data_IF_296510074294
#
_entry.id   IF_296510074294
#
_cell.length_a   1.000
_cell.length_b   1.000
_cell.length_c   1.000
_cell.angle_alpha   90.00
_cell.angle_beta   90.00
_cell.angle_gamma   90.00
#
_symmetry.space_group_name_H-M   'P 1'
#
loop_
_entity.id
_entity.type
_entity.pdbx_description
1 polymer ?
#
# COMPACT_ATOMS: atom_id res chain seq x y z
N UNK A 1 -23.45 -17.43 21.84
CA UNK A 1 -23.36 -17.08 20.40
C UNK A 1 -22.74 -15.88 20.61
N UNK A 2 -22.68 -14.95 21.21
CA UNK A 2 -22.07 -13.28 21.69
C UNK A 2 -20.49 -13.76 21.96
N UNK A 3 -20.13 -14.85 22.58
CA UNK A 3 -18.49 -15.02 22.70
C UNK A 3 -18.29 -15.59 21.78
N UNK A 4 -18.84 -16.33 20.50
CA UNK A 4 -18.10 -17.11 19.33
C UNK A 4 -18.07 -16.30 18.09
N UNK A 5 -18.89 -15.30 18.34
CA UNK A 5 -18.04 -13.90 17.40
C UNK A 5 -17.19 -13.34 17.69
N UNK A 6 -17.26 -13.01 18.79
CA UNK A 6 -16.09 -12.36 19.69
C UNK A 6 -14.64 -12.83 18.99
N UNK A 7 -14.88 -14.47 19.44
CA UNK A 7 -13.62 -15.31 19.25
C UNK A 7 -13.48 -15.28 18.42
N UNK A 8 -14.21 -15.35 17.18
CA UNK A 8 -14.24 -15.25 15.43
C UNK A 8 -14.12 -13.99 15.16
N UNK A 9 -13.69 -12.98 15.70
CA UNK A 9 -12.96 -11.81 15.20
C UNK A 9 -11.98 -11.62 15.35
N UNK A 10 -11.41 -12.29 16.92
CA UNK A 10 -10.54 -11.95 17.27
C UNK A 10 -9.34 -13.03 16.77
N UNK A 11 -9.59 -14.14 16.06
CA UNK A 11 -8.69 -15.43 15.36
C UNK A 11 -8.73 -15.02 13.96
N UNK A 12 -9.93 -14.03 13.60
CA UNK A 12 -9.41 -13.37 12.14
C UNK A 12 -8.56 -12.26 11.78
N UNK A 13 -8.49 -10.99 13.04
CA UNK A 13 -8.00 -10.48 13.23
C UNK A 13 -6.42 -11.00 13.87
N UNK A 14 -5.99 -11.73 14.32
CA UNK A 14 -4.81 -12.35 15.50
C UNK A 14 -4.47 -13.50 14.68
N UNK A 15 -4.84 -14.18 13.99
CA UNK A 15 -4.75 -15.64 12.70
C UNK A 15 -4.03 -15.34 11.71
N UNK A 16 -4.05 -14.31 10.78
CA UNK A 16 -3.15 -13.56 10.09
C UNK A 16 -2.18 -13.04 10.55
N UNK A 17 -0.88 -13.74 10.51
CA UNK A 17 0.28 -13.04 11.07
C UNK A 17 0.73 -11.98 10.55
N UNK A 18 1.24 -11.43 12.12
CA UNK A 18 2.04 -10.51 12.13
C UNK A 18 2.91 -9.58 10.39
N UNK A 19 3.21 -10.31 9.56
CA UNK A 19 3.94 -10.37 8.65
C UNK A 19 3.00 -9.13 7.94
N UNK A 20 3.04 -8.17 8.55
CA UNK A 20 2.73 -7.09 7.41
C UNK A 20 1.24 -6.94 7.01
N UNK A 21 0.37 -5.57 7.07
CA UNK A 21 -1.11 -5.45 6.31
C UNK A 21 -0.38 -4.66 5.06
N UNK A 22 0.18 -5.48 4.27
CA UNK A 22 0.41 -5.81 2.66
C UNK A 22 -0.66 -5.13 2.48
N UNK A 23 -0.90 -3.98 1.59
CA UNK A 23 -2.14 -3.58 0.74
C UNK A 23 -2.02 -4.50 -0.74
N UNK A 24 -3.26 -4.96 -0.85
CA UNK A 24 -3.25 -5.13 -2.55
C UNK A 24 -2.58 -4.18 -3.48
N UNK A 25 -1.77 -5.37 -4.20
CA UNK A 25 -1.42 -4.35 -5.10
C UNK A 25 -1.66 -3.88 -6.19
N UNK A 26 -1.44 -1.73 -6.66
CA UNK A 26 -2.39 -1.33 -7.32
C UNK A 26 -1.89 -1.54 -8.32
N UNK A 27 -2.70 -0.93 -9.67
CA UNK A 27 -2.31 -0.92 -10.72
C UNK A 27 -1.18 -1.04 -11.40
N UNK A 28 -0.18 -0.11 -11.19
CA UNK A 28 0.97 -0.28 -11.71
C UNK A 28 1.55 -1.18 -11.20
N UNK A 29 1.79 -1.53 -9.84
CA UNK A 29 2.40 -3.00 -9.78
C UNK A 29 1.55 -4.50 -10.33
N UNK A 30 1.08 -4.82 -10.85
CA UNK A 30 0.07 -5.65 -11.55
C UNK A 30 0.64 -4.93 -12.98
N UNK A 31 0.64 -4.42 -13.51
CA UNK A 31 1.66 -4.33 -14.88
C UNK A 31 2.67 -4.16 -14.98
N UNK A 32 3.78 -3.83 -13.87
CA UNK A 32 4.95 -4.39 -13.99
C UNK A 32 4.91 -5.62 -13.80
N UNK A 33 4.09 -6.15 -12.57
CA UNK A 33 4.77 -7.86 -12.67
C UNK A 33 3.74 -8.63 -13.92
N UNK A 34 3.06 -8.04 -15.08
CA UNK A 34 2.63 -8.77 -16.27
C UNK A 34 4.04 -8.32 -16.95
N UNK A 35 4.25 -7.40 -17.35
CA UNK A 35 5.90 -6.76 -17.99
C UNK A 35 6.97 -7.61 -17.54
N UNK A 36 7.17 -7.77 -16.42
CA UNK A 36 8.44 -8.70 -15.58
C UNK A 36 8.14 -10.67 -16.37
N UNK A 37 6.57 -10.86 -16.09
CA UNK A 37 6.23 -11.80 -16.81
C UNK A 37 6.41 -12.18 -18.54
N UNK A 38 6.48 -11.14 -19.22
CA UNK A 38 6.60 -10.87 -20.34
C UNK A 38 8.16 -11.21 -20.90
N UNK A 39 8.64 -10.41 -20.11
CA UNK A 39 10.17 -9.99 -20.36
C UNK A 39 10.93 -11.37 -19.66
N UNK A 40 10.63 -12.08 -18.92
CA UNK A 40 11.14 -13.40 -18.20
C UNK A 40 10.75 -14.73 -18.98
N UNK A 41 9.87 -14.25 -19.98
CA UNK A 41 9.63 -15.24 -21.02
C UNK A 41 9.98 -15.20 -22.03
N UNK A 42 10.15 -13.98 -22.79
CA UNK A 42 11.14 -13.79 -23.97
C UNK A 42 12.70 -13.87 -23.66
N UNK A 43 13.48 -13.29 -22.93
CA UNK A 43 14.56 -13.75 -22.37
C UNK A 43 14.75 -15.25 -22.21
N UNK A 44 14.08 -15.98 -22.07
CA UNK A 44 14.07 -17.95 -21.57
C UNK A 44 14.07 -17.88 -23.44
N UNK A 45 12.93 -17.95 -24.02
CA UNK A 45 12.48 -18.08 -25.80
C UNK A 45 13.88 -17.70 -26.37
N UNK A 46 14.71 -16.39 -26.00
CA UNK A 46 16.06 -16.18 -26.96
C UNK A 46 17.43 -17.05 -26.80
N UNK A 47 16.93 -16.98 -25.26
CA UNK A 47 18.13 -17.86 -24.24
C UNK A 47 18.28 -19.58 -24.87
N UNK A 48 17.10 -20.28 -25.17
CA UNK A 48 17.15 -21.04 -26.32
C UNK A 48 17.47 -21.80 -27.74
N UNK A 49 17.45 -20.21 -28.34
CA UNK A 49 17.73 -20.13 -29.85
C UNK A 49 19.11 -19.42 -29.89
N UNK A 50 19.49 -18.72 -29.22
CA UNK A 50 21.22 -18.47 -29.09
C UNK A 50 21.69 -19.24 -28.44
N UNK A 51 23.21 -19.21 -29.32
CA UNK A 51 24.66 -20.45 -28.96
C UNK A 51 24.76 -19.41 -27.67
N UNK A 52 23.94 -19.55 -26.15
CA UNK A 52 24.29 -19.83 -24.92
C UNK A 52 24.76 -20.16 -24.04
N UNK A 53 25.47 -19.93 -23.03
CA UNK A 53 25.81 -21.08 -21.95
C UNK A 53 24.41 -21.98 -21.37
N UNK A 54 24.69 -23.30 -21.46
CA UNK A 54 23.66 -23.91 -20.68
C UNK A 54 23.43 -23.69 -19.26
N UNK A 55 24.07 -22.98 -18.26
CA UNK A 55 23.93 -22.23 -17.55
C UNK A 55 22.73 -20.75 -17.50
N UNK A 56 23.49 -20.37 -18.33
CA UNK A 56 22.48 -19.17 -18.39
C UNK A 56 21.14 -19.15 -19.32
N UNK A 57 20.83 -20.52 -20.38
CA UNK A 57 19.78 -20.81 -20.56
C UNK A 57 18.57 -21.65 -19.64
N UNK A 58 19.26 -21.95 -18.16
CA UNK A 58 18.92 -22.72 -17.09
C UNK A 58 18.33 -21.53 -16.32
N UNK A 59 18.90 -20.56 -16.40
CA UNK A 59 18.90 -19.17 -15.09
C UNK A 59 17.56 -18.63 -15.96
N UNK A 60 17.49 -18.32 -17.12
CA UNK A 60 15.95 -17.69 -17.77
C UNK A 60 14.77 -18.46 -18.02
N UNK A 61 14.91 -19.88 -18.21
CA UNK A 61 14.36 -20.79 -17.68
C UNK A 61 13.77 -20.73 -16.44
N UNK A 62 14.42 -20.62 -15.16
CA UNK A 62 13.88 -20.41 -13.98
C UNK A 62 13.36 -19.21 -13.97
N UNK A 63 13.97 -18.02 -14.33
CA UNK A 63 13.63 -17.04 -14.12
C UNK A 63 11.78 -16.50 -14.58
N UNK A 64 11.64 -17.33 -15.65
CA UNK A 64 10.67 -17.28 -15.77
C UNK A 64 9.30 -18.20 -15.66
N UNK A 65 9.88 -19.47 -14.56
CA UNK A 65 9.00 -20.04 -14.20
C UNK A 65 8.59 -19.20 -12.81
N UNK A 66 9.74 -18.35 -11.91
CA UNK A 66 9.38 -18.09 -11.08
C UNK A 66 8.46 -16.83 -11.11
N UNK A 67 8.55 -15.49 -12.47
CA UNK A 67 7.99 -14.91 -12.90
C UNK A 67 6.52 -14.83 -12.99
N UNK A 68 6.14 -16.25 -13.81
CA UNK A 68 4.64 -16.55 -13.34
C UNK A 68 4.24 -16.84 -12.17
N UNK A 69 4.72 -17.20 -11.50
CA UNK A 69 4.14 -17.21 -10.13
C UNK A 69 3.64 -15.88 -9.30
N UNK A 70 5.12 -14.54 -9.59
CA UNK A 70 4.67 -13.38 -9.20
C UNK A 70 3.49 -12.82 -9.96
N UNK A 71 3.64 -12.89 -10.85
CA UNK A 71 2.11 -12.44 -11.83
C UNK A 71 1.03 -12.86 -11.38
N UNK A 72 0.94 -14.31 -11.11
CA UNK A 72 0.04 -15.01 -10.91
C UNK A 72 -0.34 -14.25 -9.19
N UNK A 73 0.46 -14.19 -7.94
CA UNK A 73 0.38 -13.69 -6.96
C UNK A 73 -0.63 -12.17 -6.73
N UNK A 74 0.21 -11.40 -7.71
CA UNK A 74 -0.20 -10.07 -8.15
C UNK A 74 -1.21 -9.74 -8.63
N UNK A 75 -1.97 -10.43 -9.88
CA UNK A 75 -2.83 -10.78 -10.61
C UNK A 75 -3.06 -9.79 -12.36
N UNK A 76 -3.46 -9.93 -12.87
CA UNK A 76 -3.65 -9.22 -14.37
C UNK A 76 -4.00 -7.64 -13.89
N UNK A 77 -2.87 -6.78 -14.54
CA UNK A 77 -3.95 -5.16 -14.73
C UNK A 77 -5.42 -5.59 -15.53
N UNK A 78 -5.73 -4.27 -14.93
CA UNK A 78 -7.13 -3.63 -15.86
C UNK A 78 -6.58 -3.34 -17.51
N UNK A 79 -5.87 -3.31 -17.87
CA UNK A 79 -4.88 -3.00 -19.38
C UNK A 79 -3.72 -3.61 -19.28
N UNK A 80 -3.76 -4.40 -20.17
CA UNK A 80 -2.56 -4.92 -20.40
C UNK A 80 -2.04 -3.98 -21.26
N UNK A 81 -0.50 -3.65 -20.74
CA UNK A 81 0.61 -3.30 -21.02
C UNK A 81 0.85 -4.09 -22.61
N UNK A 82 1.63 -3.55 -23.71
CA UNK A 82 2.09 -3.89 -24.83
C UNK A 82 3.28 -4.42 -24.62
N UNK A 83 3.15 -6.25 -24.95
CA UNK A 83 4.43 -6.83 -24.60
C UNK A 83 3.94 -8.18 -25.48
N UNK A 84 3.99 -7.54 -26.48
CA UNK A 84 3.75 -9.27 -27.77
C UNK A 84 5.03 -9.50 -28.62
N UNK A 85 5.80 -8.09 -28.41
CA UNK A 85 7.40 -8.36 -28.88
C UNK A 85 8.60 -7.84 -27.82
N UNK A 86 9.97 -8.21 -28.39
CA UNK A 86 10.57 -7.89 -27.73
C UNK A 86 11.01 -6.42 -27.58
N UNK A 87 10.51 -5.42 -28.92
CA UNK A 87 10.58 -4.45 -28.77
C UNK A 87 9.72 -3.39 -28.00
N UNK A 88 8.35 -4.11 -27.83
CA UNK A 88 7.30 -4.05 -27.08
C UNK A 88 7.84 -3.89 -25.43
N UNK A 89 8.26 -4.73 -24.94
CA UNK A 89 8.49 -4.88 -23.60
C UNK A 89 10.16 -4.23 -23.35
N UNK A 90 10.84 -3.85 -24.11
CA UNK A 90 11.83 -3.40 -24.18
C UNK A 90 11.56 -1.50 -24.49
N UNK A 91 10.15 -1.33 -24.53
CA UNK A 91 10.18 0.34 -24.97
C UNK A 91 10.49 1.26 -23.59
N UNK A 92 10.43 2.31 -23.97
CA UNK A 92 10.51 3.52 -22.96
C UNK A 92 8.92 3.65 -21.77
N UNK A 93 8.01 3.06 -22.34
CA UNK A 93 7.07 3.07 -21.74
C UNK A 93 6.89 2.07 -20.56
N UNK A 94 7.32 0.63 -20.79
CA UNK A 94 7.45 -0.59 -20.83
C UNK A 94 8.67 -0.39 -19.38
N UNK A 95 9.78 0.70 -19.29
CA UNK A 95 10.83 0.99 -18.03
C UNK A 95 10.14 2.28 -17.63
N UNK A 96 9.15 2.40 -18.01
CA UNK A 96 8.53 3.82 -17.07
C UNK A 96 7.84 3.17 -16.25
N UNK A 97 6.86 1.78 -16.50
CA UNK A 97 5.98 1.83 -15.63
C UNK A 97 7.03 0.88 -14.36
N UNK A 98 8.26 -0.02 -14.65
CA UNK A 98 9.09 -0.91 -13.47
C UNK A 98 9.75 0.58 -12.91
N UNK A 99 10.15 1.25 -13.38
CA UNK A 99 10.74 2.53 -12.73
C UNK A 99 9.91 3.08 -11.80
N UNK A 100 7.63 3.43 -12.36
CA UNK A 100 6.92 3.59 -11.34
C UNK A 100 6.96 2.83 -10.04
N UNK A 101 6.60 1.15 -10.36
CA UNK A 101 6.86 0.45 -9.49
C UNK A 101 7.62 0.45 -8.35
N UNK A 102 9.00 0.13 -8.63
CA UNK A 102 10.14 0.83 -7.85
C UNK A 102 9.40 1.96 -6.39
N UNK A 103 9.38 2.58 -7.03
CA UNK A 103 9.10 4.36 -6.41
C UNK A 103 7.94 3.88 -5.12
N UNK A 104 6.76 3.16 -5.84
CA UNK A 104 5.40 2.97 -5.61
C UNK A 104 5.68 1.97 -4.66
N UNK A 105 6.25 0.79 -4.44
CA UNK A 105 6.98 -0.21 -3.76
C UNK A 105 7.91 0.23 -2.40
N UNK A 106 8.44 1.26 -2.76
CA UNK A 106 9.38 1.69 -1.57
C UNK A 106 8.07 2.98 -0.72
N UNK A 107 7.02 3.62 -1.09
CA UNK A 107 6.20 3.94 -0.63
C UNK A 107 5.71 3.35 0.68
N UNK A 108 5.67 4.27 1.81
CA UNK A 108 4.96 3.27 3.11
C UNK A 108 4.17 3.67 2.92
N UNK A 109 2.68 2.71 3.28
CA UNK A 109 1.76 3.46 3.62
C UNK A 109 1.47 3.76 4.63
N UNK A 110 0.50 5.38 3.53
CA UNK A 110 -0.14 6.15 4.34
C UNK A 110 -0.66 5.81 5.86
N UNK A 111 -0.33 6.61 6.82
CA UNK A 111 -0.79 6.25 7.96
C UNK A 111 -2.30 6.89 7.90
N UNK A 112 -2.82 7.78 7.64
CA UNK A 112 -4.13 8.19 7.17
C UNK A 112 -4.73 6.77 6.84
N UNK A 113 -4.66 6.67 5.10
CA UNK A 113 -5.00 5.13 4.74
C UNK A 113 -5.26 4.21 5.29
N UNK A 114 -4.47 3.90 6.00
CA UNK A 114 -4.45 2.72 7.40
C UNK A 114 -5.45 2.97 8.37
N UNK A 115 -5.38 4.14 8.67
CA UNK A 115 -6.67 4.45 9.83
C UNK A 115 -7.68 4.14 9.63
N UNK A 116 -7.91 5.41 7.97
CA UNK A 116 -9.41 5.14 7.31
C UNK A 116 -10.00 3.73 7.59
N UNK A 117 -8.91 2.78 6.67
CA UNK A 117 -9.71 1.69 6.55
C UNK A 117 -9.81 0.77 7.30
N UNK A 118 -9.30 1.31 9.00
CA UNK A 118 -9.45 0.47 10.30
C UNK A 118 -10.73 1.27 10.78
N UNK A 119 -11.06 2.11 10.43
CA UNK A 119 -12.15 3.11 10.68
C UNK A 119 -13.16 2.13 10.54
N UNK A 120 -13.52 1.85 8.83
CA UNK A 120 -14.49 1.17 7.53
C UNK A 120 -14.36 0.06 7.85
N UNK A 121 -13.38 -0.69 8.59
CA UNK A 121 -13.83 -1.82 8.78
C UNK A 121 -14.98 -2.26 10.34
N UNK A 122 -14.07 -1.09 11.38
CA UNK A 122 -15.02 -0.70 13.02
C UNK A 122 -16.45 -0.24 12.46
N UNK A 123 -16.60 0.55 11.81
CA UNK A 123 -17.75 1.25 11.10
C UNK A 123 -19.29 -0.55 10.24
N UNK A 124 -18.01 -1.37 9.79
CA UNK A 124 -18.91 -2.75 9.23
C UNK A 124 -19.00 -3.37 10.24
N UNK A 125 -18.37 -3.72 11.05
CA UNK A 125 -18.66 -4.71 11.95
C UNK A 125 -20.00 -4.14 12.97
N UNK A 126 -19.88 -2.81 13.39
CA UNK A 126 -20.68 -2.17 14.14
C UNK A 126 -22.04 -2.17 14.25
N UNK A 127 -22.12 -2.48 12.46
CA UNK A 127 -24.10 -2.54 11.50
C UNK A 127 -24.22 -3.96 11.45
N UNK A 128 -23.09 -4.80 11.59
CA UNK A 128 -23.44 -6.06 11.45
C UNK A 128 -24.03 -6.53 12.84
N UNK A 129 -23.50 -6.02 14.05
CA UNK A 129 -23.91 -6.66 15.47
C UNK A 129 -25.34 -6.07 15.59
N UNK A 130 -25.93 -5.27 14.93
CA UNK A 130 -27.22 -4.74 15.33
C UNK A 130 -27.47 -4.68 16.90
N UNK A 131 -28.71 -3.71 16.96
CA UNK A 131 -29.62 -2.94 17.73
C UNK A 131 -28.39 -1.72 18.71
N UNK A 132 -28.75 -1.62 20.03
CA UNK A 132 -28.11 0.24 20.67
C UNK A 132 -26.98 0.03 20.70
N UNK A 133 -26.36 -0.84 20.84
CA UNK A 133 -24.76 -1.08 20.86
C UNK A 133 -24.08 -1.03 20.03
N UNK A 134 -24.26 -1.84 18.38
CA UNK A 134 -23.95 -1.18 17.32
C UNK A 134 -24.47 0.45 16.60
N UNK A 135 -25.38 0.91 16.96
CA UNK A 135 -25.31 2.43 16.46
C UNK A 135 -24.58 3.11 17.34
N UNK A 136 -24.15 2.67 18.80
CA UNK A 136 -23.58 3.56 19.48
C UNK A 136 -21.89 3.67 19.23
N UNK A 137 -21.66 2.26 18.62
CA UNK A 137 -20.41 2.00 18.01
C UNK A 137 -19.79 2.58 16.65
N UNK A 138 -21.00 2.45 15.79
CA UNK A 138 -20.67 3.32 14.62
C UNK A 138 -20.92 4.99 14.82
N UNK A 139 -21.51 5.56 15.89
CA UNK A 139 -21.40 6.87 16.48
C UNK A 139 -20.15 6.95 16.83
N UNK A 140 -19.70 6.34 17.75
CA UNK A 140 -17.99 6.80 17.97
C UNK A 140 -16.94 6.73 16.55
N UNK A 141 -17.12 5.52 16.21
CA UNK A 141 -16.57 5.51 14.88
C UNK A 141 -16.51 6.46 14.01
N UNK A 142 -17.67 7.27 13.32
CA UNK A 142 -17.66 8.18 12.64
C UNK A 142 -17.32 8.93 13.28
N UNK A 143 -17.36 9.65 14.52
CA UNK A 143 -16.55 11.04 15.41
C UNK A 143 -15.04 10.86 15.09
N UNK A 144 -14.65 9.32 15.41
CA UNK A 144 -13.42 9.17 14.97
C UNK A 144 -12.30 9.41 13.99
N UNK A 145 -13.47 9.08 12.92
CA UNK A 145 -12.99 9.77 11.71
C UNK A 145 -13.30 11.08 10.89
N UNK A 146 -14.17 11.72 11.60
CA UNK A 146 -14.07 13.14 11.67
C UNK A 146 -12.90 13.98 12.18
N UNK A 147 -12.69 13.84 13.63
CA UNK A 147 -11.28 13.89 14.64
C UNK A 147 -10.44 13.40 13.59
N UNK A 148 -10.03 12.65 13.27
CA UNK A 148 -9.38 12.37 12.42
C UNK A 148 -8.69 13.23 11.17
N UNK A 149 -9.76 13.79 10.41
CA UNK A 149 -10.13 14.37 9.24
C UNK A 149 -9.44 15.75 9.36
N UNK A 150 -10.16 16.86 10.81
CA UNK A 150 -9.60 17.34 11.45
C UNK A 150 -7.90 17.41 12.18
N UNK A 151 -7.89 16.34 12.40
CA UNK A 151 -6.27 16.49 12.84
C UNK A 151 -5.23 16.43 11.46
N UNK A 152 -5.86 15.70 10.50
CA UNK A 152 -4.85 15.80 9.39
C UNK A 152 -4.92 17.30 8.91
N UNK A 153 -6.11 17.77 8.38
CA UNK A 153 -6.21 19.09 7.53
C UNK A 153 -5.50 19.98 8.45
N UNK A 154 -4.79 19.76 9.78
CA UNK A 154 -4.37 21.10 10.85
C UNK A 154 -3.45 20.72 10.74
N UNK A 155 -2.55 18.94 10.46
CA UNK A 155 -1.19 19.15 10.09
C UNK A 155 -0.67 19.16 9.11
N UNK A 156 -1.50 19.37 7.80
CA UNK A 156 -1.27 19.43 6.28
C UNK A 156 -1.07 21.13 6.55
N UNK A 157 -2.00 21.79 6.72
CA UNK A 157 -1.72 23.53 7.12
C UNK A 157 -0.68 24.11 7.43
N UNK A 158 -0.24 23.30 8.66
CA UNK A 158 0.88 23.71 9.27
C UNK A 158 1.84 23.74 8.83
N UNK A 159 1.98 22.21 7.94
CA UNK A 159 3.15 22.06 7.70
C UNK A 159 3.52 23.14 6.07
N UNK A 160 2.33 23.70 5.61
CA UNK A 160 2.34 24.52 4.48
C UNK A 160 2.50 26.13 5.29
N UNK A 161 1.98 26.39 6.36
CA UNK A 161 2.37 27.37 6.55
C UNK A 161 3.83 27.84 7.29
N UNK A 162 4.69 26.53 7.14
CA UNK A 162 6.11 26.59 7.27
C UNK A 162 6.97 26.84 6.80
N UNK A 163 6.46 25.89 5.26
CA UNK A 163 7.22 26.35 4.03
C UNK A 163 6.76 27.79 3.41
N UNK A 164 5.63 28.38 3.86
CA UNK A 164 5.45 29.45 3.07
C UNK A 164 6.10 30.69 4.33
N UNK A 165 6.36 30.64 5.45
CA UNK A 165 7.02 31.60 6.58
C UNK A 165 7.85 30.99 7.19
N UNK A 166 8.88 31.69 7.17
CA UNK A 166 9.87 31.32 8.22
C UNK A 166 9.77 31.71 9.54
N UNK A 167 9.23 33.01 9.45
CA UNK A 167 8.56 33.94 11.26
C UNK A 167 8.01 33.09 11.73
N UNK A 168 6.24 32.56 10.62
CA UNK A 168 5.64 32.14 11.27
C UNK A 168 6.13 30.65 11.76
N UNK A 169 7.16 29.74 11.20
CA UNK A 169 7.41 28.91 11.90
C UNK A 169 8.51 28.47 12.99
N UNK A 170 8.66 29.58 13.28
CA UNK A 170 9.48 29.69 14.73
C UNK A 170 8.48 30.32 16.19
N UNK A 171 7.40 30.81 15.88
CA UNK A 171 6.17 31.39 16.53
C UNK A 171 5.60 29.65 16.41
N UNK A 172 5.14 29.72 16.09
CA UNK A 172 4.55 28.23 15.91
C UNK A 172 5.18 27.01 16.65
N UNK A 173 6.53 26.93 16.55
CA UNK A 173 7.88 25.89 17.44
C UNK A 173 7.76 26.67 18.74
N UNK A 174 7.70 27.77 19.22
CA UNK A 174 6.83 28.18 20.42
C UNK A 174 5.95 27.74 20.97
N UNK A 175 4.82 28.07 20.34
CA UNK A 175 3.46 27.70 20.64
C UNK A 175 3.59 26.11 21.07
N UNK A 176 4.36 25.56 20.30
CA UNK A 176 4.06 23.88 20.83
C UNK A 176 5.13 23.29 21.24
N UNK A 177 5.13 23.85 22.33
CA UNK A 177 6.53 23.38 23.45
C UNK A 177 5.61 22.95 24.68
N UNK A 178 4.44 23.34 24.77
CA UNK A 178 3.84 23.03 26.09
C UNK A 178 3.20 21.56 25.71
N UNK A 179 3.09 20.82 24.48
CA UNK A 179 2.17 19.78 24.13
C UNK A 179 2.52 18.58 24.99
N UNK A 180 2.17 17.61 25.15
CA UNK A 180 2.29 16.57 25.79
C UNK A 180 3.11 15.76 24.50
N UNK A 181 4.58 15.26 25.32
CA UNK A 181 4.87 14.06 24.66
C UNK A 181 4.45 12.91 23.91
N UNK A 182 2.99 12.22 24.45
CA UNK A 182 1.88 11.61 23.62
C UNK A 182 1.41 12.34 21.70
N UNK A 183 0.87 13.53 22.34
CA UNK A 183 0.97 13.97 21.81
C UNK A 183 1.69 14.51 19.99
N UNK A 184 3.29 14.66 20.97
CA UNK A 184 4.37 15.24 19.88
C UNK A 184 4.59 14.02 18.69
N UNK A 185 4.57 12.93 19.80
CA UNK A 185 4.99 11.15 19.42
C UNK A 185 3.75 11.14 18.08
N UNK A 186 2.28 11.05 18.64
CA UNK A 186 1.26 11.09 17.47
C UNK A 186 1.76 11.86 16.44
N UNK A 187 1.70 13.19 16.49
CA UNK A 187 1.33 14.23 15.18
C UNK A 187 3.36 13.53 14.20
N UNK A 188 4.16 13.17 14.95
CA UNK A 188 5.06 13.21 14.47
C UNK A 188 5.52 11.83 13.55
N UNK A 189 4.59 10.89 13.98
CA UNK A 189 4.06 9.66 13.38
C UNK A 189 3.09 10.00 11.93
N UNK A 190 2.13 10.91 12.44
CA UNK A 190 1.35 11.31 10.81
C UNK A 190 1.85 11.96 9.87
N UNK A 191 2.94 12.04 10.17
CA UNK A 191 3.89 13.40 8.99
C UNK A 191 4.59 12.72 8.21
N UNK A 192 5.04 11.27 9.00
CA UNK A 192 6.20 10.77 8.21
C UNK A 192 5.66 9.34 7.24
#
# INVERSE_FOLDING_TARGET
MRWMIGLLVMVAVFGGGCESLRFAPGEVQKENAYLHHRTAQMAAAEARREPVSPKLAGLTSLCELQSRAFMADYGLPEELPAAETIEDVLAESSLGIAAAAIVRSSERPDVWDVTDGLLEIGLAVAGIIGGVYGIRASRFFRRAREKSNALREIIEGNELLKQTSSEAAAAFKTAHKAQSPQTRQIVAELKG
#
